data_IF_259725661442
#
_entry.id   IF_259725661442
#
_cell.length_a   1.000
_cell.length_b   1.000
_cell.length_c   1.000
_cell.angle_alpha   90.00
_cell.angle_beta   90.00
_cell.angle_gamma   90.00
#
_symmetry.space_group_name_H-M   'P 1'
#
loop_
_entity.id
_entity.type
_entity.pdbx_description
1 polymer ?
#
# COMPACT_ATOMS: atom_id res chain seq x y z
N UNK A 1 -17.24 -1.72 89.92
CA UNK A 1 -17.96 -2.62 89.39
C UNK A 1 -18.12 -1.62 87.86
N UNK A 2 -17.63 -1.62 86.69
CA UNK A 2 -16.99 -0.60 85.63
C UNK A 2 -17.66 -1.50 84.48
N UNK A 3 -19.09 -1.43 83.98
CA UNK A 3 -19.36 -2.05 82.55
C UNK A 3 -18.85 -1.60 81.62
N UNK A 4 -18.00 -2.54 80.57
CA UNK A 4 -17.77 -2.09 79.43
C UNK A 4 -18.74 -2.25 77.87
N UNK A 5 -19.24 -0.94 77.31
CA UNK A 5 -19.79 -1.12 76.11
C UNK A 5 -18.85 -1.67 75.17
N UNK A 6 -19.09 -2.98 74.56
CA UNK A 6 -18.82 -2.72 72.77
C UNK A 6 -19.30 -2.34 72.27
N UNK A 7 -18.71 -1.71 71.50
CA UNK A 7 -19.58 -0.97 70.14
C UNK A 7 -19.21 -1.71 68.93
N UNK A 8 -19.68 -2.40 68.70
CA UNK A 8 -19.52 -3.17 67.11
C UNK A 8 -19.61 -1.78 66.21
N UNK A 9 -18.83 -1.25 65.28
CA UNK A 9 -18.82 -1.07 64.09
C UNK A 9 -18.99 -1.74 62.93
N UNK A 10 -20.25 -1.96 62.23
CA UNK A 10 -20.67 -2.61 61.04
C UNK A 10 -19.74 -1.09 60.08
N UNK A 11 -18.77 -2.23 59.64
CA UNK A 11 -18.04 -1.47 58.10
C UNK A 11 -18.84 -2.15 56.88
N UNK A 12 -20.15 -0.76 56.22
CA UNK A 12 -19.63 -1.62 55.59
C UNK A 12 -19.05 -1.34 54.05
N UNK A 13 -18.87 -2.12 53.20
CA UNK A 13 -17.76 -2.31 52.28
C UNK A 13 -18.56 -2.02 50.73
N UNK A 14 -18.58 -0.89 50.56
CA UNK A 14 -18.97 -0.43 49.27
C UNK A 14 -18.32 -1.88 47.89
N UNK A 15 -19.78 -2.33 47.57
CA UNK A 15 -19.57 -3.01 46.38
C UNK A 15 -19.14 -2.39 45.30
N UNK A 16 -18.10 -1.60 44.98
CA UNK A 16 -17.77 -1.08 43.56
C UNK A 16 -18.23 -2.10 42.59
N UNK A 17 -18.98 -2.52 41.89
CA UNK A 17 -19.22 -2.88 40.78
C UNK A 17 -18.92 -1.45 39.31
N UNK A 18 -17.85 -2.38 39.28
CA UNK A 18 -16.76 -2.16 37.96
C UNK A 18 -17.89 -2.53 36.81
N UNK A 19 -18.73 -1.87 36.27
CA UNK A 19 -19.19 -1.93 34.68
C UNK A 19 -17.73 -2.40 33.82
N UNK A 20 -17.36 -3.75 33.88
CA UNK A 20 -16.76 -4.20 32.81
C UNK A 20 -17.63 -4.14 31.66
N UNK A 21 -17.09 -2.90 30.90
CA UNK A 21 -17.09 -3.06 29.49
C UNK A 21 -16.47 -3.95 28.91
N UNK A 22 -16.94 -4.76 28.64
CA UNK A 22 -16.32 -5.82 28.02
C UNK A 22 -16.55 -5.31 26.14
N UNK A 23 -15.65 -4.45 26.06
CA UNK A 23 -15.39 -3.91 24.71
C UNK A 23 -15.08 -5.55 24.04
N UNK A 24 -16.41 -5.86 23.08
CA UNK A 24 -16.08 -7.30 22.22
C UNK A 24 -14.70 -6.87 21.56
N UNK A 25 -13.80 -7.46 21.27
CA UNK A 25 -12.47 -7.31 20.63
C UNK A 25 -12.74 -8.00 19.03
N UNK A 26 -12.59 -6.84 18.83
CA UNK A 26 -12.77 -7.24 16.75
C UNK A 26 -12.04 -8.10 16.37
N UNK A 27 -12.45 -9.29 15.97
CA UNK A 27 -11.45 -10.09 15.87
C UNK A 27 -11.07 -10.13 13.75
N UNK A 28 -9.89 -10.27 13.80
CA UNK A 28 -9.81 -10.51 12.24
C UNK A 28 -10.65 -11.45 11.08
N UNK A 29 -10.83 -10.83 9.90
CA UNK A 29 -11.57 -11.61 9.40
C UNK A 29 -11.33 -13.00 9.22
N UNK A 30 -12.53 -14.17 9.28
CA UNK A 30 -11.84 -15.59 9.76
C UNK A 30 -13.07 -16.57 8.82
N UNK A 31 -14.11 -16.25 8.50
CA UNK A 31 -15.46 -16.48 8.29
C UNK A 31 -14.94 -17.34 7.12
N UNK A 32 -14.30 -17.35 5.97
CA UNK A 32 -13.79 -17.83 4.76
C UNK A 32 -12.42 -17.69 4.36
N UNK A 33 -11.72 -18.83 4.00
CA UNK A 33 -10.23 -18.63 3.97
C UNK A 33 -10.28 -19.41 2.84
N UNK A 34 -9.15 -18.37 1.62
CA UNK A 34 -9.07 -18.73 0.23
C UNK A 34 -7.36 -18.71 -0.17
N UNK A 35 -7.04 -20.08 -0.47
CA UNK A 35 -5.15 -19.78 -0.87
C UNK A 35 -5.50 -19.52 -2.35
N UNK A 36 -4.67 -18.89 -2.89
CA UNK A 36 -4.58 -18.43 -4.37
C UNK A 36 -2.94 -18.49 -4.54
N UNK A 37 -2.34 -19.16 -5.19
CA UNK A 37 -0.61 -18.50 -5.14
C UNK A 37 -0.19 -18.35 -4.07
N UNK A 38 0.49 -16.97 -4.12
CA UNK A 38 0.92 -16.66 -2.53
C UNK A 38 0.40 -15.80 -1.59
N UNK A 39 -1.35 -15.95 -2.21
CA UNK A 39 -2.36 -14.71 -1.25
C UNK A 39 -3.22 -15.83 -0.58
N UNK A 40 -2.97 -15.78 0.79
CA UNK A 40 -3.90 -15.96 1.79
C UNK A 40 -5.10 -15.29 2.14
N UNK A 41 -6.52 -15.07 1.59
CA UNK A 41 -6.73 -14.33 2.12
C UNK A 41 -8.43 -14.88 3.03
N UNK A 42 -8.07 -14.12 3.81
CA UNK A 42 -9.32 -14.08 4.82
C UNK A 42 -10.52 -13.11 4.71
N UNK A 43 -11.38 -13.92 4.80
CA UNK A 43 -12.95 -13.22 4.67
C UNK A 43 -13.98 -13.05 5.84
N UNK A 44 -14.62 -11.69 6.20
CA UNK A 44 -15.89 -11.39 6.97
C UNK A 44 -17.29 -12.27 6.42
N UNK A 45 -17.32 -12.67 4.98
CA UNK A 45 -18.29 -13.22 4.30
C UNK A 45 -17.45 -14.48 3.50
N UNK A 46 -18.66 -15.02 2.30
CA UNK A 46 -17.94 -16.31 1.28
C UNK A 46 -17.79 -15.47 0.33
N UNK A 47 -16.06 -16.00 0.01
CA UNK A 47 -15.75 -15.68 -1.54
C UNK A 47 -15.63 -16.41 -1.88
N UNK A 48 -16.57 -16.60 -3.57
CA UNK A 48 -16.13 -17.45 -4.60
C UNK A 48 -15.17 -18.04 -4.35
N UNK A 49 -14.72 -19.60 -4.79
CA UNK A 49 -13.41 -19.84 -5.39
C UNK A 49 -12.79 -19.55 -6.43
N UNK A 50 -13.50 -18.93 -7.75
CA UNK A 50 -13.26 -18.38 -8.81
C UNK A 50 -13.67 -16.93 -8.57
N UNK A 51 -13.52 -16.03 -7.87
CA UNK A 51 -13.60 -14.53 -8.02
C UNK A 51 -12.99 -13.77 -8.84
N UNK A 52 -13.16 -13.22 -10.04
CA UNK A 52 -12.16 -12.38 -11.03
C UNK A 52 -11.36 -11.50 -10.39
N UNK A 53 -11.59 -10.54 -9.13
CA UNK A 53 -10.56 -9.90 -8.58
C UNK A 53 -9.68 -10.81 -7.95
N UNK A 54 -9.81 -11.76 -7.45
CA UNK A 54 -8.16 -13.26 -6.94
C UNK A 54 -7.84 -13.02 -8.25
N UNK A 55 -8.62 -13.64 -9.43
CA UNK A 55 -7.68 -14.54 -9.95
C UNK A 55 -6.82 -13.09 -11.07
N UNK A 56 -7.46 -11.73 -10.80
CA UNK A 56 -6.75 -10.82 -11.62
C UNK A 56 -5.61 -10.59 -10.61
N UNK A 57 -5.38 -10.62 -9.26
CA UNK A 57 -4.80 -10.07 -8.55
C UNK A 57 -3.16 -11.35 -8.65
N UNK A 58 -3.74 -12.35 -8.52
CA UNK A 58 -2.80 -13.58 -9.12
C UNK A 58 -2.02 -13.50 -10.28
N UNK A 59 -2.66 -12.87 -11.57
CA UNK A 59 -2.15 -12.62 -12.55
C UNK A 59 -1.21 -11.36 -12.32
N UNK A 60 -1.52 -10.73 -11.63
CA UNK A 60 -0.91 -9.28 -11.67
C UNK A 60 0.43 -9.55 -10.92
N UNK A 61 0.85 -10.68 -9.93
CA UNK A 61 1.94 -11.43 -9.87
C UNK A 61 3.13 -11.52 -11.19
N UNK A 62 2.54 -11.90 -11.92
CA UNK A 62 3.23 -12.14 -13.10
C UNK A 62 3.54 -11.07 -13.83
N UNK A 63 2.51 -10.13 -13.73
CA UNK A 63 3.00 -8.79 -14.70
C UNK A 63 4.11 -8.07 -14.00
N UNK A 64 4.38 -8.22 -12.46
CA UNK A 64 5.32 -7.60 -11.60
C UNK A 64 6.91 -8.38 -11.90
N UNK A 65 6.45 -9.45 -12.03
CA UNK A 65 7.93 -10.49 -12.15
C UNK A 65 8.33 -10.18 -13.47
N UNK A 66 7.67 -9.98 -14.23
CA UNK A 66 8.21 -10.30 -15.94
C UNK A 66 8.08 -8.68 -16.34
N UNK A 67 7.64 -7.37 -16.09
CA UNK A 67 7.99 -6.18 -16.24
C UNK A 67 9.16 -5.72 -15.49
N UNK A 68 8.98 -6.58 -14.22
CA UNK A 68 10.60 -5.94 -13.61
C UNK A 68 11.88 -6.78 -13.86
N UNK A 69 11.48 -8.00 -14.41
CA UNK A 69 12.59 -8.93 -13.99
C UNK A 69 13.08 -9.30 -12.40
N UNK A 70 12.04 -9.53 -11.83
CA UNK A 70 12.28 -9.83 -10.50
C UNK A 70 11.85 -11.35 -10.41
N UNK A 71 13.06 -11.95 -9.34
CA UNK A 71 12.97 -13.30 -8.80
C UNK A 71 11.40 -13.72 -8.35
N UNK A 72 11.10 -15.13 -8.53
CA UNK A 72 9.64 -15.43 -8.08
C UNK A 72 10.22 -16.36 -6.38
N UNK A 73 9.35 -14.98 -5.32
CA UNK A 73 8.89 -15.69 -4.10
C UNK A 73 7.77 -16.45 -3.97
N UNK A 74 7.86 -17.11 -3.13
CA UNK A 74 6.97 -18.02 -2.28
C UNK A 74 5.94 -17.82 -1.01
N UNK A 75 6.48 -16.65 -0.58
CA UNK A 75 6.04 -16.30 0.95
C UNK A 75 5.23 -15.41 0.91
N UNK A 76 4.50 -15.71 1.49
CA UNK A 76 2.69 -15.92 1.81
C UNK A 76 2.42 -14.51 2.03
N UNK A 77 1.37 -13.51 1.52
CA UNK A 77 0.65 -12.09 1.93
C UNK A 77 -0.50 -12.47 2.02
N UNK A 78 -0.68 -12.23 3.83
CA UNK A 78 -2.31 -12.56 4.39
C UNK A 78 -3.10 -11.38 3.85
N UNK A 79 -4.34 -11.66 3.22
CA UNK A 79 -5.43 -10.48 2.82
C UNK A 79 -6.34 -10.41 3.71
N UNK A 80 -7.06 -9.82 4.53
CA UNK A 80 -7.96 -9.48 5.27
C UNK A 80 -8.94 -8.80 4.94
N UNK A 81 -10.01 -9.22 4.39
CA UNK A 81 -11.39 -8.62 3.33
C UNK A 81 -12.29 -8.67 4.86
N UNK A 82 -12.63 -7.55 5.27
CA UNK A 82 -13.61 -7.27 6.00
C UNK A 82 -14.88 -6.72 5.27
N UNK A 83 -16.36 -6.79 5.65
CA UNK A 83 -17.14 -7.05 5.58
C UNK A 83 -17.64 -5.20 5.26
N UNK A 84 -17.38 -4.52 5.81
CA UNK A 84 -17.68 -3.42 5.67
C UNK A 84 -16.79 -2.31 6.36
N UNK A 85 -16.79 -0.97 5.90
CA UNK A 85 -15.77 -0.10 6.39
C UNK A 85 -15.86 0.25 7.88
N UNK A 86 -17.14 -0.45 9.12
CA UNK A 86 -17.43 0.00 10.07
C UNK A 86 -16.14 -1.35 11.12
N UNK A 87 -16.28 -2.18 10.38
CA UNK A 87 -15.91 -3.49 11.03
C UNK A 87 -14.33 -3.12 10.77
N UNK A 88 -13.68 -2.49 9.42
CA UNK A 88 -12.28 -2.31 9.52
C UNK A 88 -12.03 -1.24 10.71
N UNK A 89 -12.67 -0.51 10.21
CA UNK A 89 -12.78 0.87 11.44
C UNK A 89 -12.38 0.23 12.54
N UNK A 90 -13.12 -0.35 12.96
CA UNK A 90 -13.04 -0.65 14.54
C UNK A 90 -12.33 -1.39 14.89
N UNK A 91 -11.49 -2.22 14.09
CA UNK A 91 -10.71 -3.25 14.35
C UNK A 91 -9.16 -2.30 13.86
N UNK A 92 -9.09 -1.28 12.96
CA UNK A 92 -8.20 -0.62 12.95
C UNK A 92 -7.86 0.67 14.21
N UNK A 93 -8.98 1.12 15.32
CA UNK A 93 -9.00 1.40 16.01
C UNK A 93 -8.43 0.72 17.09
N UNK A 94 -8.37 0.04 17.67
CA UNK A 94 -8.41 -1.30 18.30
C UNK A 94 -6.20 -1.22 18.13
N UNK A 95 -6.55 -1.88 17.16
CA UNK A 95 -5.23 -2.68 16.81
C UNK A 95 -3.82 -1.83 16.31
N UNK A 96 -4.41 -0.80 15.36
CA UNK A 96 -3.78 0.26 14.79
C UNK A 96 -4.01 1.40 14.76
N UNK A 97 -4.19 2.28 15.57
CA UNK A 97 -4.77 3.51 16.21
C UNK A 97 -3.91 4.62 15.21
N UNK A 98 -2.93 3.93 14.49
CA UNK A 98 -2.49 5.47 13.80
C UNK A 98 -3.14 5.23 12.38
N UNK A 99 -3.88 4.39 12.00
CA UNK A 99 -4.56 4.00 10.52
C UNK A 99 -6.10 4.03 10.28
N UNK A 100 -6.90 5.01 11.67
CA UNK A 100 -7.80 5.32 11.82
C UNK A 100 -8.99 5.40 10.58
N UNK A 101 -8.39 6.06 9.75
CA UNK A 101 -8.98 6.74 8.07
C UNK A 101 -8.67 5.88 6.95
N UNK A 102 -7.74 4.85 7.08
CA UNK A 102 -7.34 4.20 5.61
C UNK A 102 -8.60 3.05 5.38
N UNK A 103 -8.87 3.51 3.98
CA UNK A 103 -9.62 2.43 3.25
C UNK A 103 -9.02 0.73 2.76
N UNK A 104 -7.68 1.02 3.19
CA UNK A 104 -7.06 -0.38 2.99
C UNK A 104 -5.58 0.02 3.42
N UNK A 105 -4.41 -0.59 3.64
CA UNK A 105 -3.27 -0.71 3.50
C UNK A 105 -1.93 -1.86 4.29
N UNK A 106 -1.18 -2.09 3.56
CA UNK A 106 -0.20 -2.93 3.66
C UNK A 106 0.72 -2.28 4.92
N UNK A 107 0.74 -3.61 5.65
CA UNK A 107 1.93 -3.61 6.64
C UNK A 107 2.60 -4.73 6.19
N UNK A 108 3.91 -4.63 6.47
CA UNK A 108 5.22 -5.46 6.83
C UNK A 108 5.37 -5.58 8.07
N UNK A 109 5.35 -6.58 8.46
CA UNK A 109 5.62 -6.89 10.04
C UNK A 109 6.92 -7.75 9.90
N UNK A 110 7.38 -7.96 10.70
CA UNK A 110 9.25 -9.13 11.32
C UNK A 110 8.85 -10.47 10.50
N UNK A 111 7.73 -11.15 10.35
CA UNK A 111 7.73 -12.47 9.66
C UNK A 111 6.39 -12.64 8.95
N UNK A 112 5.53 -11.65 8.74
CA UNK A 112 4.53 -11.47 7.80
C UNK A 112 4.26 -10.15 7.19
N UNK A 113 3.73 -10.39 5.93
CA UNK A 113 3.26 -9.13 5.25
C UNK A 113 1.47 -9.51 5.10
N UNK A 114 0.58 -8.38 5.75
CA UNK A 114 -0.37 -8.15 5.92
C UNK A 114 -1.40 -7.22 4.88
N UNK A 115 -2.15 -7.15 4.33
CA UNK A 115 -2.82 -6.30 3.78
C UNK A 115 -4.59 -6.50 4.45
N UNK A 116 -4.88 -5.29 4.59
CA UNK A 116 -6.35 -5.02 5.34
C UNK A 116 -6.88 -4.24 4.15
N UNK A 117 -8.12 -4.59 4.20
CA UNK A 117 -9.06 -4.05 2.74
C UNK A 117 -10.55 -4.26 3.70
N UNK A 118 -11.62 -3.39 3.04
CA UNK A 118 -12.83 -3.93 3.22
C UNK A 118 -13.79 -4.03 2.03
N UNK A 119 -14.57 -4.52 2.04
CA UNK A 119 -15.44 -4.91 0.57
C UNK A 119 -16.22 -3.57 0.64
N UNK A 120 -16.29 -2.93 -0.97
CA UNK A 120 -16.48 -1.78 -1.01
C UNK A 120 -16.52 -1.50 -2.97
N UNK A 121 -16.72 -0.67 -3.06
CA UNK A 121 -17.17 0.01 -4.74
C UNK A 121 -15.80 -0.02 -5.29
N UNK A 122 -14.29 0.80 -4.24
CA UNK A 122 -13.14 0.55 -4.40
C UNK A 122 -12.24 -0.74 -4.26
N UNK A 123 -12.90 -1.73 -3.75
CA UNK A 123 -11.61 -2.83 -3.32
C UNK A 123 -10.83 -3.32 -4.14
N UNK A 124 -11.42 -2.97 -5.35
CA UNK A 124 -10.67 -3.77 -6.82
C UNK A 124 -9.29 -2.87 -7.04
N UNK A 125 -9.45 -1.47 -7.07
CA UNK A 125 -8.35 -0.77 -6.69
C UNK A 125 -7.58 -1.16 -5.17
N UNK A 126 -8.17 -0.87 -3.92
CA UNK A 126 -7.81 -0.79 -3.02
C UNK A 126 -6.42 -2.18 -2.97
N UNK A 127 -7.16 -3.04 -3.53
CA UNK A 127 -6.63 -4.62 -3.43
C UNK A 127 -5.47 -4.81 -4.53
N UNK A 128 -5.44 -3.85 -5.71
CA UNK A 128 -4.17 -3.76 -6.71
C UNK A 128 -2.96 -3.08 -5.80
N UNK A 129 -3.25 -2.06 -5.24
CA UNK A 129 -2.09 -1.35 -5.03
C UNK A 129 -1.74 -1.88 -3.80
N UNK A 130 -2.84 -1.99 -2.34
CA UNK A 130 -1.76 -3.20 -1.63
C UNK A 130 -1.34 -4.30 -1.82
N UNK A 131 -1.73 -5.21 -2.26
CA UNK A 131 -0.98 -6.09 -3.18
C UNK A 131 0.13 -6.33 -3.45
N UNK A 132 -0.05 -5.16 -4.71
CA UNK A 132 1.47 -5.05 -5.16
C UNK A 132 2.46 -4.56 -3.99
N UNK A 133 2.28 -3.94 -3.36
CA UNK A 133 3.23 -3.49 -2.03
C UNK A 133 3.84 -5.17 -1.60
N UNK A 134 2.92 -5.90 -1.36
CA UNK A 134 3.16 -6.91 -0.90
C UNK A 134 3.90 -7.85 -1.70
N UNK A 135 3.38 -8.21 -3.05
CA UNK A 135 4.28 -9.01 -4.09
C UNK A 135 5.81 -7.96 -4.13
N UNK A 136 5.97 -6.39 -3.97
CA UNK A 136 7.49 -5.92 -4.28
C UNK A 136 8.41 -6.06 -2.86
N UNK A 137 7.48 -6.27 -1.63
CA UNK A 137 8.53 -6.56 -0.21
C UNK A 137 8.78 -7.70 -0.10
N UNK A 138 8.24 -8.83 -0.66
CA UNK A 138 8.67 -10.28 -0.86
C UNK A 138 9.75 -10.58 -1.92
N UNK A 139 10.30 -9.68 -2.72
CA UNK A 139 11.11 -9.63 -4.16
C UNK A 139 12.32 -8.99 -3.87
N UNK A 140 12.18 -7.51 -2.63
CA UNK A 140 12.74 -6.26 -3.19
C UNK A 140 12.28 -5.75 -1.61
N UNK A 141 13.46 -5.87 -0.63
CA UNK A 141 13.41 -5.70 0.55
C UNK A 141 13.41 -3.70 0.49
N UNK A 142 13.24 -3.17 2.03
CA UNK A 142 13.83 -1.95 2.14
C UNK A 142 13.82 -1.46 0.23
N UNK A 143 12.31 -0.78 -0.12
CA UNK A 143 12.25 -0.01 -1.28
C UNK A 143 12.31 1.10 -0.96
N UNK A 144 13.05 2.13 -1.39
CA UNK A 144 12.61 3.90 -1.65
C UNK A 144 10.95 4.11 -1.67
N UNK A 145 10.57 5.02 -0.48
CA UNK A 145 8.99 5.07 -0.34
C UNK A 145 8.46 5.73 -1.99
N UNK A 146 8.94 6.32 -2.61
CA UNK A 146 8.85 6.81 -3.80
C UNK A 146 8.93 5.83 -4.28
N UNK A 147 9.22 5.02 -4.77
CA UNK A 147 9.50 3.81 -5.87
C UNK A 147 8.94 2.62 -5.10
N UNK A 148 8.52 2.65 -4.16
CA UNK A 148 7.30 1.18 -3.73
C UNK A 148 6.28 2.12 -3.98
N UNK A 149 5.52 3.29 -3.85
CA UNK A 149 4.59 4.26 -4.11
C UNK A 149 4.38 3.87 -5.62
N UNK A 150 4.90 4.49 -5.71
CA UNK A 150 4.95 5.03 -7.43
C UNK A 150 4.70 3.43 -8.07
N UNK A 151 5.46 2.03 -7.80
CA UNK A 151 4.67 0.77 -8.62
C UNK A 151 3.59 0.77 -8.32
N UNK A 152 3.26 0.76 -6.83
CA UNK A 152 1.89 0.45 -6.25
C UNK A 152 0.99 1.02 -7.33
N UNK A 153 1.15 2.47 -7.42
CA UNK A 153 0.20 3.13 -8.45
C UNK A 153 -0.40 2.86 -9.89
N UNK A 154 0.77 2.45 -10.26
CA UNK A 154 1.38 1.93 -11.66
C UNK A 154 0.33 0.82 -11.73
N UNK A 155 0.47 -0.13 -10.84
CA UNK A 155 -0.01 -1.47 -10.74
C UNK A 155 -1.56 -1.81 -10.25
N UNK A 156 -1.95 -0.56 -9.78
CA UNK A 156 -3.40 -0.54 -9.48
C UNK A 156 -4.78 -0.36 -10.62
N UNK A 157 -3.51 0.40 -11.45
CA UNK A 157 -4.21 0.70 -12.87
C UNK A 157 -5.31 -0.88 -13.38
N UNK A 158 -6.18 -1.28 -13.89
CA UNK A 158 -6.79 -2.50 -14.06
C UNK A 158 -5.74 -3.28 -15.12
N UNK A 159 -5.63 -4.54 -15.32
CA UNK A 159 -5.15 -4.78 -16.52
C UNK A 159 -4.89 -4.38 -17.72
N UNK A 160 -4.48 -4.71 -18.40
CA UNK A 160 -4.53 -4.49 -20.14
C UNK A 160 -4.47 -2.47 -20.37
N UNK A 161 -4.48 -1.67 -19.28
CA UNK A 161 -4.51 -0.71 -19.58
C UNK A 161 -3.03 0.21 -19.39
N UNK A 162 -2.09 -0.60 -19.13
CA UNK A 162 -0.83 -0.16 -19.44
C UNK A 162 0.02 1.04 -18.41
N UNK A 163 -1.19 0.65 -17.40
CA UNK A 163 -0.30 1.81 -15.95
C UNK A 163 -0.90 3.30 -16.36
N UNK A 164 -1.65 3.32 -17.46
CA UNK A 164 -2.36 4.95 -17.38
C UNK A 164 -3.05 5.27 -16.48
N UNK A 165 -3.09 5.99 -15.54
CA UNK A 165 -3.63 6.33 -14.01
C UNK A 165 -4.24 7.95 -15.07
N UNK A 166 -5.82 8.12 -14.86
CA UNK A 166 -6.63 9.35 -15.33
C UNK A 166 -6.60 9.89 -14.34
N UNK A 167 -6.95 9.89 -13.17
CA UNK A 167 -6.66 10.94 -11.88
C UNK A 167 -5.25 11.37 -11.71
N UNK A 168 -4.16 10.79 -12.13
CA UNK A 168 -2.76 11.25 -11.31
C UNK A 168 -2.41 12.40 -12.60
N UNK A 169 -2.98 11.73 -14.20
CA UNK A 169 -2.12 12.68 -15.40
C UNK A 169 -3.22 14.32 -15.34
N UNK A 170 -4.59 14.20 -14.72
CA UNK A 170 -5.38 15.16 -14.56
C UNK A 170 -4.73 16.19 -13.52
N UNK A 171 -4.45 15.57 -12.44
CA UNK A 171 -3.61 16.26 -10.99
C UNK A 171 -2.27 17.02 -11.66
N UNK A 172 -1.58 15.88 -12.30
CA UNK A 172 0.08 16.69 -12.97
C UNK A 172 -0.64 17.65 -13.90
N UNK A 173 -1.12 17.67 -14.80
CA UNK A 173 -1.07 18.56 -15.55
C UNK A 173 -2.23 19.81 -15.10
N UNK A 174 -2.83 19.79 -14.48
CA UNK A 174 -3.92 20.93 -13.53
C UNK A 174 -2.37 21.86 -12.76
N UNK A 175 -1.85 20.94 -12.12
CA UNK A 175 -0.68 21.57 -11.24
C UNK A 175 1.07 22.44 -12.67
N UNK A 176 1.19 21.62 -13.31
CA UNK A 176 1.39 22.36 -14.48
C UNK A 176 0.81 23.24 -15.13
N UNK A 177 -0.34 23.66 -15.45
CA UNK A 177 -0.96 24.70 -15.84
C UNK A 177 -0.73 25.54 -15.07
N UNK A 178 -1.19 25.26 -13.43
CA UNK A 178 -0.80 26.48 -12.22
C UNK A 178 0.70 26.98 -12.11
N UNK A 179 1.40 26.29 -13.02
CA UNK A 179 3.10 26.35 -12.40
C UNK A 179 3.25 25.96 -11.13
N UNK A 180 2.46 25.20 -10.47
CA UNK A 180 2.83 24.38 -9.14
C UNK A 180 3.72 23.28 -9.07
N UNK A 181 4.06 22.64 -10.22
CA UNK A 181 4.73 21.56 -10.27
C UNK A 181 5.88 21.45 -11.25
N UNK A 182 6.90 21.08 -11.30
CA UNK A 182 7.63 20.77 -12.28
C UNK A 182 8.79 19.20 -11.61
N UNK A 183 9.27 18.35 -12.69
CA UNK A 183 9.01 16.65 -12.43
C UNK A 183 10.50 16.77 -11.33
N UNK A 184 10.66 16.66 -10.36
CA UNK A 184 11.94 16.57 -9.61
C UNK A 184 12.32 15.32 -8.66
N UNK A 185 12.61 14.28 -9.52
CA UNK A 185 12.95 13.18 -8.71
C UNK A 185 13.84 12.98 -7.39
N UNK A 186 14.68 13.90 -7.51
CA UNK A 186 15.21 14.54 -6.45
C UNK A 186 14.99 15.04 -5.06
N UNK A 187 13.65 15.63 -5.02
CA UNK A 187 12.72 15.85 -4.05
C UNK A 187 11.40 14.78 -3.94
N UNK A 188 10.94 13.87 -4.52
CA UNK A 188 10.72 12.70 -4.32
C UNK A 188 11.33 11.66 -3.34
N UNK A 189 13.07 11.31 -3.46
CA UNK A 189 13.71 10.24 -3.09
C UNK A 189 14.11 10.69 -1.76
N UNK A 190 13.94 12.50 -1.30
CA UNK A 190 14.02 12.54 0.07
C UNK A 190 13.06 12.12 0.89
N UNK A 191 11.88 11.97 0.28
CA UNK A 191 10.54 11.84 1.06
C UNK A 191 10.91 10.48 1.85
N UNK A 192 10.78 10.07 3.24
CA UNK A 192 11.15 8.94 3.69
C UNK A 192 9.92 8.69 5.01
N UNK A 193 9.28 9.32 5.19
CA UNK A 193 7.59 9.14 5.87
C UNK A 193 6.60 9.22 4.77
N UNK A 194 6.04 8.24 5.00
CA UNK A 194 4.59 8.08 4.63
C UNK A 194 3.47 9.82 4.89
N UNK A 195 3.94 10.48 6.08
CA UNK A 195 3.08 11.26 6.05
C UNK A 195 3.04 12.64 5.49
N UNK A 196 4.91 11.99 4.84
CA UNK A 196 5.00 13.51 3.99
C UNK A 196 4.54 13.71 2.50
N UNK A 197 4.10 12.18 2.22
CA UNK A 197 3.45 12.19 0.94
C UNK A 197 1.78 12.90 0.29
N UNK A 198 2.19 13.74 -0.29
CA UNK A 198 0.72 14.90 -0.69
C UNK A 198 0.33 13.51 -2.12
N UNK A 199 -1.02 14.05 -2.28
CA UNK A 199 -1.58 13.20 -3.88
C UNK A 199 -0.82 13.69 -4.58
N UNK A 200 0.23 14.82 -4.63
CA UNK A 200 0.65 15.43 -6.01
C UNK A 200 2.19 14.68 -5.89
N UNK A 201 2.57 13.84 -4.86
CA UNK A 201 3.71 13.16 -4.58
C UNK A 201 3.75 12.05 -5.50
N UNK A 202 2.51 11.12 -4.81
CA UNK A 202 1.86 9.67 -5.46
C UNK A 202 1.92 9.75 -6.89
N UNK A 203 0.92 10.95 -7.86
CA UNK A 203 0.73 11.65 -9.14
C UNK A 203 2.15 11.25 -9.70
N UNK A 204 3.18 12.35 -9.16
CA UNK A 204 4.63 12.19 -9.79
C UNK A 204 5.34 10.92 -9.76
N UNK A 205 5.30 9.89 -8.50
CA UNK A 205 5.87 8.78 -8.24
C UNK A 205 5.32 7.41 -9.70
N UNK A 206 3.89 8.05 -10.31
CA UNK A 206 3.69 7.53 -10.83
C UNK A 206 3.66 7.54 -11.91
N UNK A 207 4.40 9.22 -12.29
CA UNK A 207 4.51 9.40 -13.60
C UNK A 207 6.03 8.70 -14.04
N UNK A 208 7.04 9.11 -12.91
CA UNK A 208 8.33 8.23 -13.25
C UNK A 208 8.43 7.07 -14.08
N UNK A 209 7.32 6.14 -12.82
CA UNK A 209 7.22 4.47 -13.59
C UNK A 209 6.61 4.36 -14.53
N UNK A 210 5.92 5.00 -14.70
CA UNK A 210 4.96 5.13 -15.76
C UNK A 210 6.04 5.36 -16.96
N UNK A 211 6.47 6.43 -16.95
CA UNK A 211 7.91 6.80 -18.32
C UNK A 211 8.57 5.56 -18.21
N UNK A 212 9.41 5.30 -17.17
CA UNK A 212 10.35 4.38 -16.99
C UNK A 212 10.11 2.82 -17.67
N UNK A 213 8.83 2.63 -17.71
CA UNK A 213 8.56 1.17 -17.79
C UNK A 213 7.81 1.01 -19.43
N UNK A 214 7.35 1.94 -19.48
CA UNK A 214 6.79 2.31 -20.90
C UNK A 214 7.01 3.08 -22.27
N UNK A 215 8.32 3.96 -21.51
CA UNK A 215 8.74 4.95 -22.73
C UNK A 215 9.77 3.87 -23.84
N UNK A 216 10.98 3.64 -23.40
CA UNK A 216 11.87 2.87 -23.72
C UNK A 216 12.65 1.64 -23.19
N UNK A 217 13.26 0.85 -23.93
CA UNK A 217 13.87 -0.72 -23.05
C UNK A 217 14.79 0.31 -22.56
N UNK A 218 15.92 1.33 -22.28
CA UNK A 218 17.02 1.30 -21.91
C UNK A 218 16.35 1.99 -20.30
N UNK A 219 15.44 2.74 -20.07
CA UNK A 219 14.86 3.68 -19.16
C UNK A 219 14.45 2.35 -18.50
N UNK A 220 13.45 1.21 -19.08
CA UNK A 220 13.40 -0.20 -17.99
C UNK A 220 14.40 -0.76 -17.47
N UNK A 221 14.98 -0.98 -18.48
CA UNK A 221 16.52 -1.62 -17.85
C UNK A 221 17.74 -0.81 -16.38
N UNK A 222 17.25 0.87 -16.82
CA UNK A 222 17.79 1.21 -15.35
C UNK A 222 17.01 1.17 -14.62
N UNK A 223 15.71 1.08 -14.76
CA UNK A 223 14.97 0.50 -13.16
C UNK A 223 15.12 -0.50 -12.80
N UNK A 224 15.17 -1.61 -13.66
CA UNK A 224 15.14 -3.32 -13.59
C UNK A 224 16.67 -2.95 -13.10
N UNK A 225 17.80 -2.68 -12.95
CA UNK A 225 19.35 -2.68 -12.62
C UNK A 225 19.21 -2.08 -11.00
N UNK A 226 18.56 -0.86 -10.69
CA UNK A 226 18.05 -0.23 -9.78
C UNK A 226 17.26 -1.00 -8.43
N UNK A 227 16.31 -1.86 -8.71
CA UNK A 227 15.74 -2.45 -8.16
C UNK A 227 16.78 -4.22 -7.88
N UNK A 228 17.02 -4.90 -8.62
CA UNK A 228 17.91 -5.74 -8.79
C UNK A 228 19.03 -5.45 -7.71
N UNK A 229 19.47 -4.03 -7.76
CA UNK A 229 20.70 -4.06 -7.03
C UNK A 229 20.67 -3.82 -5.88
N UNK A 230 19.40 -2.88 -5.45
CA UNK A 230 18.51 -2.96 -3.68
C UNK A 230 17.99 -4.23 -3.50
N UNK A 231 17.68 -4.86 -3.96
CA UNK A 231 17.84 -6.48 -3.88
C UNK A 231 18.79 -6.97 -2.98
N UNK A 232 20.36 -7.28 -3.94
CA UNK A 232 21.26 -7.60 -3.60
C UNK A 232 22.01 -7.03 -2.59
N UNK A 233 21.84 -5.77 -2.32
CA UNK A 233 23.12 -5.31 -1.65
C UNK A 233 22.18 -4.26 -0.30
N UNK A 234 20.64 -4.36 -0.48
CA UNK A 234 19.77 -3.53 0.91
C UNK A 234 19.90 -1.84 0.26
N UNK A 235 20.53 -1.38 -0.71
CA UNK A 235 21.00 -0.14 -1.22
C UNK A 235 21.24 0.42 -2.75
N UNK A 236 21.02 0.81 -3.17
CA UNK A 236 21.77 1.34 -4.25
C UNK A 236 21.52 3.34 -4.87
N UNK A 237 22.72 3.69 -5.07
CA UNK A 237 22.64 5.12 -5.90
C UNK A 237 20.94 5.71 -6.08
N UNK A 238 20.90 6.80 -5.89
CA UNK A 238 19.37 7.68 -6.32
C UNK A 238 19.51 7.40 -7.52
N UNK A 239 18.02 7.02 -8.12
CA UNK A 239 18.19 6.73 -9.45
C UNK A 239 17.82 8.21 -10.31
N UNK A 240 17.64 9.38 -9.44
CA UNK A 240 18.11 10.59 -10.01
C UNK A 240 19.53 10.75 -10.75
N UNK A 241 19.91 10.25 -9.69
CA UNK A 241 21.76 10.16 -10.37
C UNK A 241 22.38 9.75 -10.98
N UNK A 242 21.51 8.54 -11.58
CA UNK A 242 21.71 7.52 -12.37
C UNK A 242 21.37 7.66 -14.37
N UNK A 243 19.89 8.59 -13.74
CA UNK A 243 19.19 8.99 -14.89
C UNK A 243 19.81 10.21 -15.43
N UNK A 244 20.61 11.35 -14.59
CA UNK A 244 20.83 12.25 -15.15
C UNK A 244 21.99 12.02 -15.73
N UNK A 245 23.11 10.97 -15.34
CA UNK A 245 24.24 10.94 -15.80
C UNK A 245 23.93 9.55 -16.99
N UNK A 246 22.70 9.11 -17.36
CA UNK A 246 22.47 8.29 -18.57
C UNK A 246 21.60 9.30 -19.23
N UNK A 247 20.54 10.49 -19.31
CA UNK A 247 20.08 10.97 -19.89
C UNK A 247 20.13 12.59 -19.40
N UNK A 248 20.79 13.45 -18.90
CA UNK A 248 20.71 14.32 -18.83
C UNK A 248 19.16 15.44 -18.75
N UNK A 249 18.61 14.90 -20.11
CA UNK A 249 17.21 15.78 -20.23
C UNK A 249 15.78 15.17 -19.97
N UNK A 250 16.17 14.27 -18.74
CA UNK A 250 15.23 12.95 -18.30
C UNK A 250 13.77 13.54 -17.55
N UNK A 251 13.89 14.79 -16.69
CA UNK A 251 12.94 14.94 -16.44
C UNK A 251 11.75 15.97 -17.39
N UNK A 252 12.74 16.89 -18.46
CA UNK A 252 11.84 17.16 -19.56
C UNK A 252 10.92 16.42 -20.43
N UNK A 253 11.86 14.91 -21.24
CA UNK A 253 11.27 14.23 -21.01
C UNK A 253 10.20 13.68 -20.39
N UNK A 254 9.81 13.24 -19.19
CA UNK A 254 9.01 12.98 -18.93
C UNK A 254 7.87 14.12 -18.62
N UNK A 255 7.93 15.32 -18.61
CA UNK A 255 7.16 16.22 -18.59
C UNK A 255 6.08 16.30 -20.26
N UNK A 256 7.27 15.94 -21.35
CA UNK A 256 6.69 15.77 -22.21
C UNK A 256 5.74 14.38 -22.81
N UNK A 257 6.22 13.06 -21.83
CA UNK A 257 5.63 12.31 -21.70
C UNK A 257 4.14 12.40 -21.20
N UNK A 258 4.18 13.24 -20.19
CA UNK A 258 2.98 13.18 -19.29
C UNK A 258 1.80 13.79 -20.47
N UNK A 259 2.50 15.07 -20.80
CA UNK A 259 1.47 15.45 -21.74
C UNK A 259 1.07 14.90 -23.36
N UNK A 260 1.45 13.90 -23.63
CA UNK A 260 1.15 13.30 -24.76
C UNK A 260 0.13 12.20 -24.29
N UNK A 261 0.02 11.76 -22.99
CA UNK A 261 -0.59 10.70 -22.53
C UNK A 261 -2.44 10.99 -22.94
N UNK A 262 -3.10 10.40 -22.74
CA UNK A 262 -4.79 10.39 -23.33
C UNK A 262 -4.95 11.13 -21.78
N UNK A 263 -5.93 12.21 -22.19
CA UNK A 263 -6.81 13.24 -21.44
C UNK A 263 -7.84 11.63 -20.96
N UNK A 264 -8.42 11.41 -19.27
CA UNK A 264 -9.25 10.94 -19.09
C UNK A 264 -10.55 10.93 -18.96
N UNK A 265 -11.63 10.90 -20.20
CA UNK A 265 -12.53 10.91 -20.00
C UNK A 265 -13.21 11.09 -17.93
#
# INVERSE_FOLDING_TARGET
MRAWKLFFAVVACPLLAGCLFLRNAVTLPDSDVLVRDQLVIHCDFRLPQRHRLVEELVARRGDVIEDLQLPVSDEPINVYLFESPDRLRQYLSQEHPEFPQRRAFFLEGDTRLDVYAYWGDRVAEDLRHEVTHGYLHTMVPHLPLWLDEGLAEYYEVPRGQGGVNPPHINLLRKADNEKTWQPDLVRLERITQPADMTQQHYAESWAWIHFLLTTTPERRQLLRAQLSRIRMTGTAPPLSQVLEAAEPQCAARLHEHLLSLPQGQ
#
